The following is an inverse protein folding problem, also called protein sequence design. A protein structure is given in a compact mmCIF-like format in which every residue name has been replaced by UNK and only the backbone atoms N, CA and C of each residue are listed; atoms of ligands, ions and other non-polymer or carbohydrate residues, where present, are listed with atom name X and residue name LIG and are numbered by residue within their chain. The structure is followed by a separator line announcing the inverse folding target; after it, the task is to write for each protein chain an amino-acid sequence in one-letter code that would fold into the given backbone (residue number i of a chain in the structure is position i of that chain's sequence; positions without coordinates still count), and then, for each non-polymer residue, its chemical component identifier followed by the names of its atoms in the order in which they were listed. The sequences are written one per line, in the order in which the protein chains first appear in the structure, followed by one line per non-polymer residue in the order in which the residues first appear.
data_IF_824376226236
#
_entry.id   IF_824376226236
#
_cell.length_a   1.000
_cell.length_b   1.000
_cell.length_c   1.000
_cell.angle_alpha   90.00
_cell.angle_beta   90.00
_cell.angle_gamma   90.00
#
_symmetry.space_group_name_H-M   'P 1'
#
loop_
_entity.id
_entity.type
_entity.pdbx_description
1 polymer ?
#
# COMPACT_ATOMS: atom_id res chain seq x y z
N UNK A 1 -9.41 -15.60 20.79
CA UNK A 1 -9.06 -14.82 19.57
C UNK A 1 -7.85 -14.39 19.59
N UNK A 2 -6.80 -14.98 18.58
CA UNK A 2 -5.59 -13.84 18.65
C UNK A 2 -5.48 -12.02 18.80
N UNK A 3 -4.87 -11.03 19.43
CA UNK A 3 -4.72 -9.90 19.53
C UNK A 3 -3.48 -9.71 18.80
N UNK A 4 -3.41 -8.62 18.04
CA UNK A 4 -2.38 -8.37 17.21
C UNK A 4 -2.62 -6.86 17.14
N UNK A 5 -1.13 -6.08 17.84
CA UNK A 5 -0.82 -4.76 17.90
C UNK A 5 0.24 -4.28 16.61
N UNK A 6 -0.94 -3.21 16.07
CA UNK A 6 -0.16 -2.84 14.94
C UNK A 6 0.46 -1.32 15.27
N UNK A 7 1.42 -1.41 15.42
CA UNK A 7 2.07 0.08 15.76
C UNK A 7 2.44 0.94 14.31
N UNK A 8 1.75 2.13 13.64
CA UNK A 8 2.58 2.42 12.70
C UNK A 8 2.96 3.96 12.45
N UNK A 9 3.75 4.49 12.26
CA UNK A 9 4.19 5.83 12.14
C UNK A 9 2.99 6.97 11.75
N UNK A 10 1.97 6.37 10.68
CA UNK A 10 1.03 7.32 10.19
C UNK A 10 -0.06 7.02 10.38
N UNK A 11 -1.37 8.00 10.44
CA UNK A 11 -2.70 7.65 10.87
C UNK A 11 -3.53 7.86 9.95
N UNK A 12 -3.28 7.41 8.63
CA UNK A 12 -3.88 7.82 7.62
C UNK A 12 -3.78 6.60 6.44
N UNK A 13 -4.55 6.03 6.02
CA UNK A 13 -6.17 5.78 5.65
C UNK A 13 -6.19 4.82 7.15
N UNK A 14 -7.34 5.19 7.80
CA UNK A 14 -7.84 4.40 9.03
C UNK A 14 -7.67 2.98 8.70
N UNK A 15 -7.08 2.28 9.53
CA UNK A 15 -6.95 0.34 8.92
C UNK A 15 -7.72 -0.14 9.24
N UNK A 16 -8.67 0.43 10.39
CA UNK A 16 -10.25 -0.33 11.16
C UNK A 16 -11.28 -0.36 9.90
N UNK A 17 -10.79 0.63 9.06
CA UNK A 17 -12.44 0.51 8.12
C UNK A 17 -11.91 -0.46 6.57
N UNK A 18 -10.42 -1.16 6.88
CA UNK A 18 -10.48 -2.22 6.28
C UNK A 18 -11.29 -3.51 6.38
N UNK A 19 -11.72 -3.55 7.74
CA UNK A 19 -12.23 -4.72 8.48
C UNK A 19 -13.92 -4.79 8.43
N UNK A 20 -15.09 -5.83 8.46
CA UNK A 20 -16.06 -5.45 8.62
C UNK A 20 -16.68 -4.93 9.74
N UNK A 21 -17.37 -4.01 9.74
CA UNK A 21 -18.04 -2.83 10.94
C UNK A 21 -16.69 -2.43 11.24
N UNK A 22 -15.87 -2.13 10.46
CA UNK A 22 -14.73 -1.30 11.46
C UNK A 22 -14.20 -2.30 12.58
N UNK A 23 -14.53 -3.39 12.73
CA UNK A 23 -13.91 -3.92 14.31
C UNK A 23 -12.36 -4.39 14.23
N UNK A 24 -11.63 -4.60 13.46
CA UNK A 24 -10.41 -4.88 13.32
C UNK A 24 -10.21 -6.33 13.28
N UNK A 25 -11.73 -7.11 13.28
CA UNK A 25 -11.78 -8.81 13.11
C UNK A 25 -11.24 -9.60 11.65
N UNK A 26 -10.46 -10.42 11.46
CA UNK A 26 -10.53 -11.22 10.19
C UNK A 26 -9.89 -12.25 10.99
N UNK A 27 -10.81 -13.26 10.49
CA UNK A 27 -10.62 -14.64 10.24
C UNK A 27 -10.37 -15.37 11.86
N UNK A 28 -10.94 -14.56 12.75
CA UNK A 28 -10.53 -15.01 14.61
C UNK A 28 -9.20 -14.26 15.05
N UNK A 29 -8.74 -13.22 14.20
CA UNK A 29 -7.81 -12.32 14.29
C UNK A 29 -8.54 -10.62 15.06
N UNK A 30 -7.62 -10.55 15.99
CA UNK A 30 -8.06 -9.00 15.81
C UNK A 30 -7.21 -8.32 15.82
N UNK A 31 -7.02 -7.02 14.75
CA UNK A 31 -6.17 -6.29 15.27
C UNK A 31 -6.18 -5.00 15.66
N UNK A 32 -5.41 -4.37 16.66
CA UNK A 32 -5.84 -2.41 16.97
C UNK A 32 -4.50 -1.76 16.89
N UNK A 33 -4.80 -0.45 16.81
CA UNK A 33 -4.16 0.46 16.83
C UNK A 33 -4.05 1.10 18.43
N UNK A 34 -4.70 0.94 18.96
CA UNK A 34 -5.01 1.07 20.03
C UNK A 34 -3.42 0.66 21.34
N UNK A 35 -2.77 1.47 21.98
CA UNK A 35 -2.05 0.98 22.69
C UNK A 35 -3.09 -0.39 24.25
N UNK A 36 -2.12 -1.42 23.85
CA UNK A 36 -2.44 -2.43 25.18
C UNK A 36 -1.66 -3.25 25.90
N UNK A 37 -1.73 -3.59 27.05
CA UNK A 37 -0.47 -4.13 28.13
C UNK A 37 -0.44 -5.38 27.82
N UNK A 38 -0.65 -6.23 26.61
CA UNK A 38 -0.66 -7.33 26.33
C UNK A 38 -1.19 -7.82 25.29
N UNK A 39 -0.53 -8.62 24.36
CA UNK A 39 -0.83 -9.38 22.92
C UNK A 39 -0.47 -10.09 22.58
N UNK A 40 -0.98 -10.89 21.71
CA UNK A 40 -0.16 -11.64 21.07
C UNK A 40 0.74 -12.03 19.97
N UNK A 41 0.94 -10.89 19.21
CA UNK A 41 1.71 -10.40 17.92
C UNK A 41 1.95 -8.89 18.59
N UNK A 42 3.26 -8.19 18.00
CA UNK A 42 3.22 -6.86 17.30
C UNK A 42 3.47 -7.14 16.15
N UNK A 43 2.80 -5.84 15.46
CA UNK A 43 3.43 -5.49 13.90
C UNK A 43 3.37 -3.86 13.87
N UNK A 44 4.52 -3.82 13.04
CA UNK A 44 5.47 -2.63 13.31
C UNK A 44 5.44 -2.06 11.91
N UNK A 45 4.76 -0.85 11.58
CA UNK A 45 4.92 -0.83 9.99
C UNK A 45 5.74 0.30 9.95
N UNK A 46 6.73 0.21 9.17
CA UNK A 46 7.60 1.48 8.66
C UNK A 46 8.33 2.14 10.14
N UNK A 47 8.56 1.53 11.24
CA UNK A 47 8.93 1.75 12.77
C UNK A 47 8.12 2.39 13.61
N UNK A 48 8.69 2.27 14.91
CA UNK A 48 7.86 3.22 15.92
C UNK A 48 7.87 4.54 16.30
N UNK A 49 7.42 5.25 16.01
CA UNK A 49 7.26 7.00 16.13
C UNK A 49 7.60 7.29 18.06
N UNK A 50 7.13 6.82 18.83
CA UNK A 50 6.97 6.98 20.02
C UNK A 50 7.86 5.61 20.86
N UNK A 51 8.24 5.88 21.94
CA UNK A 51 8.79 4.85 22.94
C UNK A 51 7.44 3.84 23.34
N UNK A 52 7.70 2.67 23.28
CA UNK A 52 6.46 1.91 23.85
C UNK A 52 6.94 0.66 24.51
N UNK A 53 5.60 0.30 25.59
CA UNK A 53 6.28 -0.67 26.03
C UNK A 53 4.78 -1.63 26.55
N UNK A 54 5.09 -3.26 25.77
CA UNK A 54 4.28 -4.31 25.53
C UNK A 54 4.33 -5.25 25.98
N UNK A 55 3.73 -6.26 26.67
CA UNK A 55 3.89 -7.53 26.63
C UNK A 55 3.73 -8.26 25.66
N UNK A 56 4.70 -8.99 25.13
CA UNK A 56 4.66 -9.67 23.88
C UNK A 56 5.85 -11.01 23.56
N UNK A 57 5.67 -12.05 23.39
CA UNK A 57 6.82 -13.05 22.97
C UNK A 57 7.63 -12.29 22.34
N UNK A 58 9.03 -12.44 22.14
CA UNK A 58 9.93 -11.72 21.48
C UNK A 58 9.86 -12.12 20.12
N UNK A 59 9.80 -13.37 19.78
CA UNK A 59 9.40 -13.95 18.57
C UNK A 59 8.22 -13.38 17.75
N UNK A 60 7.41 -13.29 17.96
CA UNK A 60 6.11 -12.59 17.87
C UNK A 60 6.10 -10.98 17.64
N UNK A 61 7.17 -10.17 17.45
CA UNK A 61 7.33 -8.94 17.39
C UNK A 61 8.00 -9.06 15.60
N UNK A 62 7.19 -8.26 14.87
CA UNK A 62 7.35 -8.12 13.72
C UNK A 62 7.43 -6.72 12.79
N UNK A 63 8.47 -6.75 12.22
CA UNK A 63 8.90 -4.88 11.36
C UNK A 63 8.15 -5.47 9.91
N UNK A 64 7.54 -4.44 9.16
CA UNK A 64 7.62 -4.61 7.65
C UNK A 64 7.55 -3.23 7.21
N UNK A 65 8.52 -3.15 6.13
CA UNK A 65 8.37 -1.68 5.40
C UNK A 65 7.68 -1.97 4.21
N UNK A 66 6.96 -0.61 4.25
CA UNK A 66 5.95 -0.23 3.22
C UNK A 66 6.41 0.67 1.86
N UNK A 67 7.87 1.08 2.29
CA UNK A 67 8.27 1.64 1.09
C UNK A 67 8.97 0.91 0.30
N UNK A 68 9.49 0.89 -1.02
CA UNK A 68 10.35 0.20 -1.82
C UNK A 68 11.72 0.84 -1.42
N UNK A 69 12.84 -0.46 -1.66
CA UNK A 69 14.42 -0.41 -1.01
C UNK A 69 15.07 0.01 -1.95
N UNK A 70 14.48 1.54 -2.26
CA UNK A 70 14.88 2.87 -2.98
C UNK A 70 16.80 3.01 -2.42
N UNK A 71 17.63 3.52 -3.14
CA UNK A 71 19.25 3.89 -2.91
C UNK A 71 19.27 4.63 -1.38
N UNK A 72 18.16 5.89 -0.94
CA UNK A 72 17.88 6.43 0.67
C UNK A 72 16.85 5.43 1.21
N UNK A 73 16.48 4.25 0.90
CA UNK A 73 15.64 3.74 1.76
C UNK A 73 15.85 2.25 2.25
N UNK A 74 17.08 1.57 1.71
CA UNK A 74 17.52 0.26 1.67
C UNK A 74 17.65 0.02 3.39
N UNK A 75 18.37 1.50 3.99
CA UNK A 75 18.51 1.18 5.58
C UNK A 75 17.25 0.93 6.41
N UNK A 76 15.96 1.28 5.84
CA UNK A 76 14.78 0.79 6.34
C UNK A 76 14.43 -0.45 6.73
N UNK A 77 14.99 -1.33 5.72
CA UNK A 77 14.62 -2.43 5.13
C UNK A 77 15.35 -3.70 6.51
N UNK A 78 16.38 -3.06 6.97
CA UNK A 78 17.17 -3.58 7.87
C UNK A 78 16.57 -4.10 9.34
N UNK A 79 16.70 -5.22 9.66
CA UNK A 79 15.61 -5.95 11.01
C UNK A 79 15.59 -4.96 12.32
N UNK A 80 15.19 -4.16 12.80
CA UNK A 80 15.43 -3.47 13.94
C UNK A 80 16.08 -4.84 14.67
N UNK A 81 16.62 -4.02 16.10
CA UNK A 81 16.71 -4.80 17.27
C UNK A 81 16.02 -5.49 18.29
N UNK A 82 14.49 -4.80 18.14
CA UNK A 82 13.24 -5.15 18.50
C UNK A 82 12.86 -6.03 18.19
N UNK A 83 13.09 -6.48 16.95
CA UNK A 83 12.04 -7.31 15.68
C UNK A 83 12.94 -8.73 15.49
N UNK A 84 12.20 -9.62 15.46
CA UNK A 84 12.37 -11.13 15.17
C UNK A 84 12.06 -11.53 13.84
N UNK A 85 10.96 -10.31 12.96
CA UNK A 85 11.28 -10.84 11.72
C UNK A 85 11.09 -9.53 10.97
N UNK A 86 11.59 -9.23 9.79
CA UNK A 86 11.50 -8.33 9.07
C UNK A 86 11.20 -8.65 7.23
N UNK A 87 9.88 -8.01 7.42
CA UNK A 87 8.76 -8.14 6.19
C UNK A 87 9.38 -7.29 5.51
N UNK A 88 9.91 -7.44 3.93
CA UNK A 88 10.99 -6.74 3.44
C UNK A 88 10.63 -7.49 1.57
N UNK A 89 10.75 -6.32 0.77
CA UNK A 89 10.89 -6.00 -0.46
C UNK A 89 12.21 -5.58 -1.05
N UNK A 90 13.16 -5.55 -0.38
CA UNK A 90 14.65 -5.79 -0.13
C UNK A 90 14.94 -7.55 -0.80
N UNK A 91 15.08 -7.58 -2.30
CA UNK A 91 15.38 -9.03 -2.61
C UNK A 91 17.01 -9.15 -2.15
N UNK A 92 17.65 -8.33 -1.74
CA UNK A 92 19.41 -8.41 -1.91
C UNK A 92 19.33 -8.76 -0.37
N UNK A 93 18.60 -8.70 0.93
CA UNK A 93 18.40 -9.40 1.95
C UNK A 93 18.86 -10.85 1.94
N UNK A 94 19.31 -11.38 2.74
CA UNK A 94 19.25 -12.35 3.32
C UNK A 94 19.80 -12.92 4.93
N UNK A 95 18.86 -14.02 4.81
CA UNK A 95 19.13 -14.11 6.53
C UNK A 95 17.81 -14.86 7.21
N UNK A 96 17.55 -15.75 7.90
CA UNK A 96 16.34 -16.36 8.35
C UNK A 96 15.26 -14.68 9.02
N UNK A 97 16.02 -13.93 9.65
CA UNK A 97 15.14 -13.25 9.89
C UNK A 97 13.91 -12.43 8.81
N UNK A 98 14.86 -12.43 7.53
CA UNK A 98 14.06 -11.84 6.61
C UNK A 98 13.16 -12.42 5.51
N UNK A 99 11.91 -12.09 5.50
CA UNK A 99 10.37 -12.82 5.25
C UNK A 99 9.90 -11.65 3.34
N UNK A 100 10.61 -11.96 2.48
CA UNK A 100 10.83 -11.60 1.02
C UNK A 100 8.53 -11.27 0.67
N UNK A 101 8.53 -10.13 0.77
CA UNK A 101 7.12 -9.98 0.90
C UNK A 101 6.72 -8.67 0.20
N UNK A 102 5.30 -8.82 0.11
CA UNK A 102 4.67 -7.74 -0.57
C UNK A 102 4.41 -6.22 0.70
N UNK A 103 4.12 -5.06 0.41
CA UNK A 103 4.51 -4.25 1.52
C UNK A 103 3.22 -3.99 2.58
N UNK A 104 2.36 -5.02 2.72
CA UNK A 104 0.87 -4.35 2.91
C UNK A 104 0.13 -3.51 3.38
N UNK A 105 0.15 -2.64 1.92
CA UNK A 105 -0.12 -0.97 2.10
C UNK A 105 -1.86 -1.16 1.91
N UNK A 106 -2.38 0.02 2.75
CA UNK A 106 -3.92 -0.34 2.86
C UNK A 106 -4.66 0.11 1.70
N UNK A 107 -5.45 0.17 0.99
CA UNK A 107 -6.40 1.12 -0.07
C UNK A 107 -6.34 2.14 0.44
N UNK A 108 -6.76 3.42 -0.84
CA UNK A 108 -6.61 4.69 -0.16
C UNK A 108 -7.27 5.51 -0.80
N UNK A 109 -8.45 4.86 -1.16
CA UNK A 109 -9.87 5.29 -1.99
C UNK A 109 -10.31 5.36 -0.63
N UNK A 110 -11.63 6.57 -0.27
CA UNK A 110 -12.38 6.34 1.31
C UNK A 110 -13.26 5.80 1.34
N UNK A 111 -13.46 4.63 0.87
CA UNK A 111 -14.23 3.57 1.04
C UNK A 111 -13.68 2.88 2.35
N UNK A 112 -15.02 2.19 2.98
CA UNK A 112 -14.95 1.33 3.96
C UNK A 112 -15.07 0.08 3.29
N UNK A 113 -14.81 -1.29 4.19
CA UNK A 113 -15.40 -2.45 3.91
C UNK A 113 -16.37 -2.96 3.39
N UNK A 114 -17.87 -2.64 4.15
CA UNK A 114 -18.75 -2.78 4.46
C UNK A 114 -19.06 -2.36 2.93
N UNK A 115 -19.39 -1.15 2.48
CA UNK A 115 -19.52 -0.40 1.36
C UNK A 115 -19.20 -1.17 0.25
N UNK A 116 -17.87 -1.73 -0.07
CA UNK A 116 -16.89 -2.34 -0.84
C UNK A 116 -17.16 -3.66 -0.83
N UNK A 117 -17.37 -4.50 0.01
CA UNK A 117 -18.01 -5.45 -0.34
C UNK A 117 -19.03 -5.85 -1.01
N UNK A 118 -20.14 -4.89 -1.00
CA UNK A 118 -21.52 -4.70 -1.24
C UNK A 118 -21.54 -4.10 -2.54
N UNK A 119 -20.49 -2.76 -3.06
CA UNK A 119 -20.47 -2.48 -4.10
C UNK A 119 -20.82 -3.14 -5.01
N UNK A 120 -21.60 -2.87 -6.43
CA UNK A 120 -21.70 -3.78 -7.50
C UNK A 120 -21.27 -2.46 -8.23
N UNK A 121 -20.70 -3.29 -9.78
CA UNK A 121 -19.99 -2.93 -10.90
C UNK A 121 -20.74 -1.53 -11.31
N UNK A 122 -20.27 -0.34 -11.32
CA UNK A 122 -20.83 1.31 -11.69
C UNK A 122 -20.81 0.82 -13.21
N UNK A 123 -21.66 1.99 -13.64
CA UNK A 123 -21.57 2.39 -15.30
C UNK A 123 -20.60 3.25 -15.31
N UNK A 124 -19.67 2.85 -16.44
CA UNK A 124 -18.47 3.85 -16.76
C UNK A 124 -18.02 4.73 -17.51
N UNK A 125 -18.25 5.72 -17.27
CA UNK A 125 -18.24 7.12 -18.12
C UNK A 125 -17.44 8.06 -18.59
N UNK A 126 -16.54 7.55 -18.13
CA UNK A 126 -15.25 8.14 -18.05
C UNK A 126 -13.99 7.21 -19.02
N UNK A 127 -13.26 7.66 -19.90
CA UNK A 127 -12.23 6.35 -20.20
C UNK A 127 -10.78 5.73 -19.53
N UNK A 128 -10.21 7.13 -19.36
CA UNK A 128 -8.76 6.55 -18.80
C UNK A 128 -8.38 7.67 -18.09
N UNK A 129 -8.12 7.75 -16.59
CA UNK A 129 -7.86 8.36 -16.00
C UNK A 129 -6.01 8.23 -15.47
N UNK A 130 -5.08 8.83 -14.56
CA UNK A 130 -3.91 8.92 -14.32
C UNK A 130 -4.04 9.55 -13.02
N UNK A 131 -3.84 8.97 -11.67
CA UNK A 131 -3.62 9.69 -10.64
C UNK A 131 -2.06 9.67 -9.92
N UNK A 132 -1.49 10.51 -10.08
CA UNK A 132 -0.18 10.55 -9.53
C UNK A 132 0.43 12.09 -9.13
N UNK A 133 1.38 11.78 -8.41
CA UNK A 133 2.16 13.30 -7.66
C UNK A 133 3.60 13.74 -8.97
N UNK A 134 3.54 14.66 -8.96
CA UNK A 134 4.67 15.39 -9.46
C UNK A 134 6.06 15.23 -9.33
N UNK A 135 6.63 14.60 -8.81
CA UNK A 135 7.63 13.98 -7.96
C UNK A 135 8.66 13.39 -8.60
N UNK A 136 9.92 14.21 -8.33
CA UNK A 136 11.21 13.76 -9.49
C UNK A 136 12.22 13.12 -8.42
N UNK A 137 12.41 12.82 -7.19
CA UNK A 137 13.47 12.52 -6.23
C UNK A 137 14.20 11.27 -6.71
N UNK A 138 13.05 10.52 -7.09
CA UNK A 138 13.95 8.49 -6.77
C UNK A 138 13.73 8.42 -8.38
N UNK A 139 14.39 7.38 -8.78
CA UNK A 139 14.55 6.92 -10.10
C UNK A 139 13.43 6.73 -11.04
N UNK A 140 12.61 5.89 -10.26
CA UNK A 140 11.30 5.70 -10.75
C UNK A 140 10.03 6.96 -10.88
N UNK A 141 10.29 7.97 -9.98
CA UNK A 141 9.88 9.12 -9.99
C UNK A 141 10.19 9.83 -11.61
N UNK A 142 11.41 9.80 -11.47
CA UNK A 142 11.91 10.68 -12.66
C UNK A 142 11.43 9.73 -14.09
N UNK A 143 11.06 8.47 -14.16
CA UNK A 143 11.19 7.28 -15.27
C UNK A 143 9.15 7.67 -15.51
N UNK A 144 8.48 7.67 -14.27
CA UNK A 144 6.98 8.18 -14.45
C UNK A 144 7.20 9.08 -15.05
N UNK A 145 7.38 10.66 -14.46
CA UNK A 145 7.25 11.99 -15.44
C UNK A 145 7.70 11.82 -16.86
N UNK A 146 9.00 11.10 -17.33
CA UNK A 146 9.16 11.04 -18.62
C UNK A 146 8.14 10.37 -19.50
N UNK A 147 7.49 9.32 -18.61
CA UNK A 147 6.60 8.45 -19.49
C UNK A 147 5.86 9.37 -19.68
N UNK A 148 5.13 10.75 -18.69
CA UNK A 148 3.98 11.66 -18.87
C UNK A 148 4.28 12.43 -20.08
N UNK A 149 5.39 13.13 -20.06
CA UNK A 149 5.73 14.18 -21.02
C UNK A 149 5.87 13.33 -22.23
N UNK A 150 5.96 12.11 -22.33
CA UNK A 150 5.83 11.52 -23.68
C UNK A 150 4.48 11.03 -24.07
N UNK A 151 3.79 10.51 -23.21
CA UNK A 151 2.50 10.19 -23.95
C UNK A 151 1.54 12.10 -23.62
N UNK A 152 1.89 12.74 -23.29
CA UNK A 152 0.75 13.80 -23.23
C UNK A 152 0.69 14.32 -24.53
N UNK A 153 -0.66 14.84 -24.83
CA UNK A 153 -0.64 14.91 -26.55
C UNK A 153 -0.96 13.97 -27.39
N UNK A 154 -0.70 12.53 -27.10
CA UNK A 154 -0.53 11.55 -28.47
C UNK A 154 -1.76 10.64 -27.29
N UNK A 155 -1.98 10.85 -25.98
CA UNK A 155 -3.09 9.78 -25.46
C UNK A 155 -3.80 10.59 -24.67
N UNK A 156 -5.42 10.38 -24.56
CA UNK A 156 -6.75 11.58 -23.83
C UNK A 156 -6.40 10.71 -22.56
N UNK A 157 -6.24 11.25 -22.17
CA UNK A 157 -6.51 10.85 -20.46
C UNK A 157 -7.03 12.02 -19.72
N UNK A 158 -7.61 11.64 -18.12
CA UNK A 158 -7.76 12.43 -16.98
C UNK A 158 -6.43 12.54 -16.15
N UNK A 159 -5.95 13.64 -16.21
CA UNK A 159 -4.43 13.51 -15.16
C UNK A 159 -4.66 14.50 -13.40
N UNK A 160 -5.10 13.48 -12.59
CA UNK A 160 -5.29 13.80 -11.65
C UNK A 160 -4.02 13.83 -10.62
N UNK A 161 -3.91 15.12 -8.95
CA UNK A 161 -3.04 14.88 -8.45
C UNK A 161 -2.58 16.20 -7.89
N UNK A 162 -2.11 15.84 -6.77
CA UNK A 162 -1.49 17.62 -6.17
C UNK A 162 -1.13 18.35 -6.84
N UNK A 163 0.15 18.10 -7.70
CA UNK A 163 0.73 18.64 -8.82
C UNK A 163 0.35 18.98 -10.05
N UNK A 164 -1.06 18.58 -10.06
CA UNK A 164 -1.63 18.59 -11.64
C UNK A 164 -3.12 18.85 -11.27
N UNK A 165 -4.19 18.30 -11.44
CA UNK A 165 -5.46 18.38 -11.20
C UNK A 165 -5.48 17.52 -10.41
N UNK A 166 -6.00 18.51 -8.66
CA UNK A 166 -6.39 17.73 -7.39
C UNK A 166 -7.74 17.26 -7.29
N UNK A 167 -7.81 16.15 -6.67
CA UNK A 167 -9.24 15.69 -6.20
C UNK A 167 -8.90 15.08 -4.78
N UNK A 168 -9.98 15.36 -4.06
CA UNK A 168 -10.04 15.01 -2.58
C UNK A 168 -10.09 13.62 -2.13
N UNK A 169 -10.91 13.28 -2.67
CA UNK A 169 -10.49 11.30 -2.84
C UNK A 169 -10.04 10.75 -4.22
N UNK A 170 -9.28 9.77 -4.31
CA UNK A 170 -8.85 8.91 -5.28
C UNK A 170 -10.24 8.56 -5.81
N UNK A 171 -11.28 8.14 -5.06
CA UNK A 171 -12.18 7.66 -5.79
C UNK A 171 -12.67 8.36 -6.94
N UNK A 172 -13.06 9.51 -6.78
CA UNK A 172 -13.70 10.47 -7.77
C UNK A 172 -12.74 10.32 -9.27
N UNK A 173 -11.62 10.30 -9.04
CA UNK A 173 -10.32 9.50 -10.40
C UNK A 173 -10.68 7.92 -10.82
N UNK A 174 -11.15 7.28 -10.41
CA UNK A 174 -11.74 5.91 -10.68
C UNK A 174 -12.72 5.36 -10.78
N UNK A 175 -14.05 5.49 -9.72
CA UNK A 175 -15.38 4.79 -10.09
C UNK A 175 -15.88 4.70 -11.22
N UNK A 176 -15.67 5.96 -12.12
CA UNK A 176 -16.30 6.51 -13.30
C UNK A 176 -15.51 6.45 -14.45
N UNK A 177 -13.94 5.43 -14.20
CA UNK A 177 -13.24 5.33 -15.73
C UNK A 177 -13.28 3.90 -15.87
N UNK A 178 -12.89 3.49 -16.70
CA UNK A 178 -12.50 2.02 -17.33
C UNK A 178 -11.34 1.58 -16.94
N UNK A 179 -10.24 2.40 -17.43
CA UNK A 179 -9.27 1.95 -17.40
C UNK A 179 -8.12 3.36 -16.41
N UNK A 180 -7.52 2.92 -15.20
CA UNK A 180 -6.28 4.05 -15.15
C UNK A 180 -4.63 3.24 -15.00
N UNK A 181 -4.27 4.58 -15.24
CA UNK A 181 -2.93 4.28 -15.61
C UNK A 181 -2.25 4.20 -13.78
N UNK A 182 -1.63 2.72 -13.72
CA UNK A 182 -1.38 2.20 -11.97
C UNK A 182 0.10 2.35 -12.46
N UNK A 183 0.85 3.37 -12.25
CA UNK A 183 2.45 3.61 -12.23
C UNK A 183 3.04 3.83 -11.12
N UNK A 184 3.94 2.37 -10.82
CA UNK A 184 4.74 2.46 -9.46
C UNK A 184 6.15 3.66 -9.49
N UNK A 185 6.48 3.75 -8.74
CA UNK A 185 7.84 4.94 -8.58
C UNK A 185 9.39 3.81 -8.36
N UNK A 186 8.71 2.36 -8.52
CA UNK A 186 9.59 1.81 -8.17
C UNK A 186 9.45 0.10 -8.78
N UNK A 187 9.99 -0.49 -9.19
CA UNK A 187 9.73 -2.20 -9.94
C UNK A 187 10.80 -2.81 -9.72
N UNK A 188 10.49 -4.32 -8.67
CA UNK A 188 11.10 -5.28 -8.55
C UNK A 188 9.94 -6.57 -8.35
N UNK A 189 10.50 -7.84 -7.78
CA UNK A 189 9.44 -8.95 -8.08
C UNK A 189 8.27 -8.54 -7.10
N UNK A 190 8.61 -7.97 -6.14
CA UNK A 190 7.97 -8.34 -4.54
C UNK A 190 6.75 -7.00 -4.44
N UNK A 191 6.96 -5.37 -5.02
CA UNK A 191 6.60 -4.03 -4.60
C UNK A 191 5.54 -3.96 -5.78
N UNK A 192 3.80 -3.66 -5.27
CA UNK A 192 2.91 -3.73 -6.19
C UNK A 192 2.19 -2.64 -4.58
N UNK A 193 1.49 -1.49 -4.90
CA UNK A 193 0.83 -0.39 -3.88
C UNK A 193 -0.66 -0.76 -3.86
N UNK A 194 -1.16 0.37 -3.32
CA UNK A 194 -2.44 1.00 -2.89
C UNK A 194 -2.72 1.33 -4.94
N UNK A 195 -2.20 1.64 -5.52
CA UNK A 195 -2.64 2.02 -6.60
C UNK A 195 -3.06 1.05 -7.58
N UNK A 196 -3.00 -0.63 -7.19
CA UNK A 196 -3.28 -1.41 -7.97
C UNK A 196 -4.49 -1.68 -7.18
N UNK A 197 -4.58 -2.17 -5.64
CA UNK A 197 -5.82 -2.15 -5.02
C UNK A 197 -6.58 -0.59 -5.23
N UNK A 198 -6.54 0.12 -5.21
CA UNK A 198 -7.56 1.18 -5.41
C UNK A 198 -8.11 1.20 -6.87
N UNK A 199 -7.91 0.77 -7.73
CA UNK A 199 -8.11 0.85 -9.16
C UNK A 199 -9.13 -0.80 -9.26
N UNK A 200 -8.84 -1.59 -8.44
CA UNK A 200 -9.55 -3.08 -8.41
C UNK A 200 -10.76 -2.78 -7.42
N UNK A 201 -10.55 -2.45 -7.02
CA UNK A 201 -12.13 -2.20 -5.94
C UNK A 201 -12.78 -0.79 -6.23
N UNK A 202 -12.62 0.13 -7.22
CA UNK A 202 -13.38 1.20 -7.43
C UNK A 202 -13.71 0.52 -9.05
N UNK A 203 -13.57 -1.04 -9.56
CA UNK A 203 -13.99 -1.52 -10.39
C UNK A 203 -13.38 -0.77 -12.19
N UNK A 204 -11.79 -0.43 -12.00
CA UNK A 204 -11.71 0.46 -12.87
C UNK A 204 -10.58 -0.31 -13.01
N UNK A 205 -9.85 -0.96 -14.41
CA UNK A 205 -9.26 -1.56 -15.23
C UNK A 205 -7.79 -1.41 -15.04
N UNK A 206 -6.78 -1.62 -14.40
CA UNK A 206 -5.06 -1.04 -14.12
C UNK A 206 -4.51 -1.08 -15.06
N UNK A 207 -4.14 -0.42 -16.18
CA UNK A 207 -2.88 -0.36 -16.74
C UNK A 207 -1.82 -0.08 -16.26
N UNK A 208 -0.74 -1.71 -15.66
CA UNK A 208 0.08 -1.29 -14.71
C UNK A 208 1.55 -1.65 -14.95
N UNK A 209 2.11 -0.82 -14.17
CA UNK A 209 4.04 -0.92 -14.47
C UNK A 209 4.63 -1.06 -13.48
N UNK A 210 5.36 -1.98 -12.22
CA UNK A 210 5.98 -1.99 -11.40
C UNK A 210 6.31 -3.05 -10.83
N UNK A 211 5.37 -3.84 -10.05
CA UNK A 211 5.84 -5.09 -9.52
C UNK A 211 6.17 -6.05 -10.69
N UNK A 212 7.20 -6.82 -11.40
CA UNK A 212 7.80 -7.47 -11.90
C UNK A 212 7.49 -9.49 -11.52
N UNK A 213 6.89 -9.49 -10.51
CA UNK A 213 5.75 -10.83 -10.05
C UNK A 213 4.41 -10.84 -9.88
N UNK A 214 3.91 -9.10 -10.38
CA UNK A 214 2.39 -9.19 -10.55
C UNK A 214 1.13 -10.30 -10.66
N UNK A 215 1.60 -11.80 -10.89
CA UNK A 215 1.06 -12.70 -11.25
C UNK A 215 0.93 -13.53 -10.19
N UNK A 216 1.75 -13.75 -9.41
CA UNK A 216 2.21 -14.02 -8.12
C UNK A 216 0.86 -14.07 -7.27
N UNK A 217 0.19 -12.55 -7.18
CA UNK A 217 -0.69 -12.06 -6.51
C UNK A 217 -2.32 -11.45 -7.19
N UNK A 218 -2.01 -11.77 -8.31
CA UNK A 218 -3.41 -11.17 -8.59
C UNK A 218 -3.74 -12.05 -10.69
N UNK A 219 -4.36 -12.27 -10.97
CA UNK A 219 -4.63 -13.07 -12.04
C UNK A 219 -4.36 -12.16 -13.12
N UNK A 220 -3.55 -12.92 -14.59
CA UNK A 220 -3.25 -12.17 -15.62
C UNK A 220 -4.50 -11.19 -16.46
#
# INVERSE_FOLDING_TARGET
MTLVRIIANWDWPDLLRQSPNHSGIWEGIKFTLEPVEECDYVIVLNGASKTTTINCPPEHIWSMVQEPPTEFRKPWHVNPSYSFRMFTTDVDLTGSQYIHSQPALPWHINQDYDFLASFKAPEKTQQLSWITSGQRVLKGHRVRMYFLEQIQGKLDFDLWGRDFNPIDDKWDGLVSYRYSLAIENYSNPLYWSEKLADCYLAWCMPIYYGCTGITDYFPP
#
